data_IF_962379238193
#
_entry.id   IF_962379238193
#
_cell.length_a   1.000
_cell.length_b   1.000
_cell.length_c   1.000
_cell.angle_alpha   90.00
_cell.angle_beta   90.00
_cell.angle_gamma   90.00
#
_symmetry.space_group_name_H-M   'P 1'
#
loop_
_entity.id
_entity.type
_entity.pdbx_description
1 polymer ?
#
# COMPACT_ATOMS: atom_id res chain seq x y z
N UNK A 1 30.95 12.85 -16.61
CA UNK A 1 31.11 14.20 -17.23
C UNK A 1 29.63 14.28 -17.80
N UNK A 2 28.48 15.22 -17.93
CA UNK A 2 27.36 15.64 -18.17
C UNK A 2 27.32 15.42 -19.65
N UNK A 3 26.45 15.26 -20.38
CA UNK A 3 26.00 14.85 -22.10
C UNK A 3 24.99 15.73 -22.17
N UNK A 4 25.08 16.91 -22.36
CA UNK A 4 24.08 18.08 -23.17
C UNK A 4 24.15 17.74 -24.48
N UNK A 5 22.49 17.87 -25.43
CA UNK A 5 22.12 17.83 -26.72
C UNK A 5 20.63 19.31 -26.51
N UNK A 6 20.59 19.37 -27.65
CA UNK A 6 19.58 20.44 -27.68
C UNK A 6 19.38 19.88 -29.58
N UNK A 7 18.27 20.14 -29.82
CA UNK A 7 17.34 19.78 -31.01
C UNK A 7 16.51 21.16 -30.83
N UNK A 8 16.78 21.83 -31.66
CA UNK A 8 15.49 23.16 -32.27
C UNK A 8 14.67 22.19 -33.32
N UNK A 9 13.45 22.76 -33.32
CA UNK A 9 12.15 21.92 -34.11
C UNK A 9 11.17 23.17 -34.47
N UNK A 10 11.11 23.04 -35.90
CA UNK A 10 9.89 23.66 -35.91
C UNK A 10 9.25 23.04 -37.47
N UNK A 11 9.24 23.46 -38.54
CA UNK A 11 9.06 22.55 -40.08
C UNK A 11 10.13 21.51 -40.17
N UNK A 12 11.29 21.88 -39.34
CA UNK A 12 12.58 20.86 -39.21
C UNK A 12 12.89 20.63 -38.07
N UNK A 13 13.75 19.72 -37.92
CA UNK A 13 14.64 19.22 -37.05
C UNK A 13 15.86 18.82 -36.73
N UNK A 14 16.16 19.90 -35.95
CA UNK A 14 17.97 20.48 -36.17
C UNK A 14 18.78 19.93 -34.69
N UNK A 15 19.11 18.77 -35.03
CA UNK A 15 20.07 18.60 -33.72
C UNK A 15 21.23 19.47 -33.93
N UNK A 16 21.28 20.45 -32.97
CA UNK A 16 22.37 21.42 -32.85
C UNK A 16 24.12 20.56 -32.53
N UNK A 17 25.05 21.51 -32.71
CA UNK A 17 26.49 20.66 -32.54
C UNK A 17 26.83 20.53 -31.17
N UNK A 18 27.70 19.82 -30.53
CA UNK A 18 28.15 19.49 -29.41
C UNK A 18 27.61 19.39 -28.37
N UNK A 19 28.28 18.02 -27.13
CA UNK A 19 27.42 18.04 -26.23
C UNK A 19 27.86 17.57 -24.88
N UNK A 20 28.50 18.96 -24.43
CA UNK A 20 29.31 19.52 -23.55
C UNK A 20 28.19 20.91 -23.19
N UNK A 21 28.45 21.73 -22.45
CA UNK A 21 27.63 22.71 -21.68
C UNK A 21 27.90 23.83 -22.90
N UNK A 22 29.16 24.18 -22.68
CA UNK A 22 30.26 25.12 -23.52
C UNK A 22 30.17 25.24 -25.11
N UNK A 23 29.98 23.97 -25.38
CA UNK A 23 29.48 23.93 -26.94
C UNK A 23 28.17 24.45 -27.06
N UNK A 24 27.21 23.37 -26.32
CA UNK A 24 25.75 23.80 -26.40
C UNK A 24 25.57 25.26 -26.24
N UNK A 25 25.76 26.04 -25.32
CA UNK A 25 25.38 27.62 -25.12
C UNK A 25 25.87 28.25 -26.16
N UNK A 26 27.18 27.98 -26.69
CA UNK A 26 28.10 28.87 -28.08
C UNK A 26 26.60 28.29 -29.51
N UNK A 27 26.20 27.44 -29.66
CA UNK A 27 25.43 27.20 -30.52
C UNK A 27 23.84 27.58 -30.34
N UNK A 28 22.92 28.13 -28.99
CA UNK A 28 22.08 27.95 -28.78
C UNK A 28 21.11 29.16 -29.58
N UNK A 29 22.59 30.21 -29.86
CA UNK A 29 21.91 31.67 -30.91
C UNK A 29 22.04 31.07 -32.55
N UNK A 30 21.71 29.91 -32.88
CA UNK A 30 21.46 29.49 -34.26
C UNK A 30 20.20 29.05 -33.96
N UNK A 31 19.10 28.48 -32.69
CA UNK A 31 18.13 28.62 -32.80
C UNK A 31 17.34 29.42 -33.51
N UNK A 32 16.09 29.37 -34.33
CA UNK A 32 15.06 30.18 -34.92
C UNK A 32 13.79 29.71 -35.35
N UNK A 33 12.62 30.50 -35.13
CA UNK A 33 11.01 30.01 -35.09
C UNK A 33 11.02 30.30 -36.93
N UNK A 34 10.42 29.10 -37.68
CA UNK A 34 10.11 28.64 -38.65
C UNK A 34 8.60 28.02 -38.88
N UNK A 35 7.67 28.65 -39.88
CA UNK A 35 6.80 27.32 -40.73
C UNK A 35 6.17 26.98 -39.57
N UNK A 36 5.83 25.17 -39.20
CA UNK A 36 5.09 24.42 -38.76
C UNK A 36 5.58 23.99 -37.14
N UNK A 37 5.17 22.93 -36.75
CA UNK A 37 5.42 22.71 -35.56
C UNK A 37 5.64 20.80 -35.57
N UNK A 38 6.73 20.26 -34.99
CA UNK A 38 6.87 18.92 -35.06
C UNK A 38 7.23 18.70 -34.13
N UNK A 39 6.58 19.12 -33.08
CA UNK A 39 6.45 18.08 -31.74
C UNK A 39 6.39 16.61 -31.72
N UNK A 40 5.86 16.03 -32.35
CA UNK A 40 6.24 14.49 -32.23
C UNK A 40 7.08 14.40 -32.68
N UNK A 41 7.71 13.93 -33.34
CA UNK A 41 8.93 14.28 -34.20
C UNK A 41 9.84 14.46 -33.69
N UNK A 42 10.06 15.59 -32.80
CA UNK A 42 11.43 16.27 -32.57
C UNK A 42 11.55 15.38 -31.17
N UNK A 43 10.38 15.22 -30.44
CA UNK A 43 10.34 13.91 -29.29
C UNK A 43 11.10 12.81 -28.96
N UNK A 44 10.46 12.06 -30.10
CA UNK A 44 11.20 11.09 -30.40
C UNK A 44 12.50 11.03 -30.81
N UNK A 45 13.38 12.03 -31.77
CA UNK A 45 14.73 12.01 -32.01
C UNK A 45 15.41 12.42 -30.24
N UNK A 46 14.90 13.40 -29.49
CA UNK A 46 14.96 13.38 -28.47
C UNK A 46 15.34 12.09 -27.57
N UNK A 47 14.43 11.40 -27.64
CA UNK A 47 14.41 9.95 -26.41
C UNK A 47 15.49 9.29 -27.48
N UNK A 48 15.39 9.32 -28.41
CA UNK A 48 16.59 8.43 -29.43
C UNK A 48 18.64 9.08 -28.81
N UNK A 49 18.11 10.00 -28.71
CA UNK A 49 19.60 10.28 -28.59
C UNK A 49 19.66 10.37 -27.31
N UNK A 50 18.76 9.91 -26.19
CA UNK A 50 19.34 9.65 -25.20
C UNK A 50 19.62 8.44 -24.48
N UNK A 51 19.35 7.06 -25.62
CA UNK A 51 19.12 5.93 -25.50
C UNK A 51 20.73 5.71 -24.88
N UNK A 52 21.10 4.57 -24.20
CA UNK A 52 21.96 4.14 -23.29
C UNK A 52 23.13 5.49 -22.36
N UNK A 53 22.32 6.55 -22.22
CA UNK A 53 22.72 7.97 -21.29
C UNK A 53 22.46 7.23 -20.22
N UNK A 54 23.66 7.40 -19.02
CA UNK A 54 23.51 7.78 -18.06
C UNK A 54 22.78 8.40 -17.46
N UNK A 55 21.14 8.16 -16.81
CA UNK A 55 20.59 9.14 -16.11
C UNK A 55 20.00 10.33 -17.54
N UNK A 56 19.57 9.92 -18.32
CA UNK A 56 18.84 10.37 -19.12
C UNK A 56 17.69 11.58 -18.57
N UNK A 57 17.52 12.74 -19.27
CA UNK A 57 16.15 13.17 -19.07
C UNK A 57 16.22 14.34 -20.41
N UNK A 58 14.69 14.51 -20.76
CA UNK A 58 14.18 14.84 -21.84
C UNK A 58 13.36 16.44 -21.55
N UNK A 59 14.05 17.60 -21.77
CA UNK A 59 13.27 18.78 -21.37
C UNK A 59 12.51 19.05 -22.97
N UNK A 60 11.53 19.30 -22.69
CA UNK A 60 10.71 19.76 -24.18
C UNK A 60 10.05 20.93 -23.95
N UNK A 61 10.69 22.55 -24.57
CA UNK A 61 9.70 23.23 -24.68
C UNK A 61 9.07 23.70 -26.21
N UNK A 62 7.77 24.00 -25.71
CA UNK A 62 6.78 24.33 -27.31
C UNK A 62 5.96 25.41 -26.81
N UNK A 63 5.36 26.31 -27.53
CA UNK A 63 4.63 26.92 -27.08
C UNK A 63 2.99 27.06 -28.33
N UNK A 64 3.14 25.71 -29.14
CA UNK A 64 1.94 25.58 -29.97
C UNK A 64 1.67 24.07 -30.25
N UNK A 65 0.63 23.18 -30.78
CA UNK A 65 0.29 22.35 -31.04
C UNK A 65 0.98 21.71 -32.42
N UNK A 66 1.16 20.24 -32.25
CA UNK A 66 1.59 19.45 -33.61
C UNK A 66 1.28 20.00 -34.60
N UNK A 67 1.62 20.12 -35.31
CA UNK A 67 0.64 20.86 -36.75
C UNK A 67 -0.21 19.53 -37.52
N UNK A 68 0.08 18.27 -37.73
CA UNK A 68 -0.22 17.08 -37.77
C UNK A 68 -1.81 17.21 -37.32
N UNK A 69 -2.17 17.89 -36.46
CA UNK A 69 -3.36 18.04 -35.97
C UNK A 69 -4.36 19.00 -36.30
N UNK A 70 -4.26 19.75 -37.25
CA UNK A 70 -4.50 20.88 -38.04
C UNK A 70 -5.15 20.47 -39.86
N UNK A 71 -6.31 20.38 -39.73
CA UNK A 71 -6.54 19.32 -40.95
C UNK A 71 -6.42 20.38 -42.31
N UNK A 72 -5.91 21.87 -42.06
CA UNK A 72 -5.30 22.15 -43.61
C UNK A 72 -3.87 21.98 -43.48
N UNK A 73 -2.92 21.80 -42.37
CA UNK A 73 -1.48 21.54 -42.35
C UNK A 73 -0.88 19.98 -41.86
N UNK A 74 -1.93 18.46 -42.28
CA UNK A 74 -1.19 17.82 -42.11
C UNK A 74 0.22 17.43 -42.53
N UNK A 75 -0.29 17.63 -44.12
CA UNK A 75 1.45 17.63 -44.82
C UNK A 75 2.73 17.99 -44.47
N UNK A 76 2.65 18.97 -43.68
CA UNK A 76 3.91 20.39 -43.21
C UNK A 76 4.45 19.68 -41.11
N UNK A 77 3.08 18.93 -40.66
CA UNK A 77 3.24 18.72 -39.09
C UNK A 77 4.63 17.25 -39.11
N UNK A 78 4.53 16.94 -38.04
CA UNK A 78 5.12 15.62 -37.77
C UNK A 78 4.48 14.67 -38.56
N UNK A 79 5.38 13.27 -38.79
CA UNK A 79 5.34 12.10 -39.27
C UNK A 79 4.15 11.13 -38.08
N UNK A 80 4.94 11.10 -37.29
CA UNK A 80 4.65 10.69 -35.72
C UNK A 80 3.18 10.61 -35.47
N UNK A 81 2.73 9.70 -34.89
CA UNK A 81 1.60 10.16 -34.07
C UNK A 81 1.67 10.29 -32.63
N UNK A 82 0.64 10.88 -31.54
CA UNK A 82 0.67 11.21 -30.27
C UNK A 82 1.00 9.68 -29.67
N UNK A 83 0.13 8.54 -30.13
CA UNK A 83 0.34 7.01 -29.58
C UNK A 83 1.38 6.71 -30.02
N UNK A 84 2.02 6.82 -30.73
CA UNK A 84 3.63 6.13 -31.14
C UNK A 84 4.61 7.03 -30.00
N UNK A 85 4.62 8.61 -30.07
CA UNK A 85 4.99 8.78 -28.66
C UNK A 85 5.15 8.42 -27.32
N UNK A 86 3.81 8.15 -27.48
CA UNK A 86 3.17 7.85 -26.21
C UNK A 86 4.46 6.08 -25.49
N UNK A 87 4.53 5.39 -26.77
CA UNK A 87 4.70 4.36 -26.85
C UNK A 87 5.95 4.00 -26.49
N UNK A 88 7.08 4.72 -27.52
CA UNK A 88 8.21 5.25 -26.81
C UNK A 88 8.80 5.68 -25.72
N UNK A 89 8.12 6.41 -25.25
CA UNK A 89 8.42 7.20 -24.14
C UNK A 89 7.82 6.02 -22.98
N UNK A 90 6.88 5.11 -22.88
CA UNK A 90 7.13 3.84 -22.17
C UNK A 90 7.87 2.57 -22.20
N UNK A 91 8.78 2.87 -23.64
CA UNK A 91 9.59 1.81 -23.64
C UNK A 91 10.92 2.69 -23.25
N UNK A 92 10.97 3.93 -23.47
CA UNK A 92 12.92 4.32 -22.67
C UNK A 92 12.96 4.32 -21.62
N UNK A 93 11.90 4.55 -21.26
CA UNK A 93 11.63 4.67 -19.68
C UNK A 93 12.57 5.99 -19.29
N UNK A 94 12.68 7.27 -20.03
CA UNK A 94 12.90 8.49 -20.20
C UNK A 94 12.14 9.64 -19.58
N UNK A 95 12.65 10.42 -18.27
CA UNK A 95 11.76 10.92 -17.48
C UNK A 95 11.48 12.25 -18.80
N UNK A 96 10.40 12.67 -18.96
CA UNK A 96 9.72 13.68 -20.31
C UNK A 96 9.25 15.07 -19.10
N UNK A 97 10.03 16.22 -18.93
CA UNK A 97 9.27 17.83 -18.22
C UNK A 97 9.04 18.18 -19.50
N UNK A 98 7.55 18.55 -20.00
CA UNK A 98 6.89 19.61 -20.84
C UNK A 98 6.74 20.58 -20.34
N UNK A 99 7.51 22.20 -21.17
CA UNK A 99 6.87 23.24 -20.98
C UNK A 99 6.19 24.04 -22.01
N UNK A 100 4.87 24.09 -21.79
CA UNK A 100 3.88 25.02 -22.58
C UNK A 100 4.08 26.20 -22.31
N UNK A 101 4.19 27.10 -23.16
CA UNK A 101 5.04 28.28 -23.21
C UNK A 101 3.92 29.31 -24.27
N UNK A 102 3.64 30.86 -23.54
CA UNK A 102 2.93 31.52 -24.34
C UNK A 102 1.16 31.20 -23.97
N UNK A 103 0.23 31.28 -24.92
CA UNK A 103 -1.17 31.19 -24.67
C UNK A 103 -2.08 30.13 -25.46
N UNK A 104 -1.07 29.13 -26.11
CA UNK A 104 -1.90 28.31 -26.68
C UNK A 104 -1.35 26.82 -27.20
N UNK A 105 -0.55 26.67 -25.79
CA UNK A 105 0.46 25.25 -26.28
C UNK A 105 -0.62 24.21 -25.86
N UNK A 106 0.15 22.60 -26.71
CA UNK A 106 -0.55 21.94 -26.60
C UNK A 106 -0.95 21.39 -25.56
N UNK A 107 -1.26 21.62 -24.12
CA UNK A 107 -1.49 21.24 -22.72
C UNK A 107 -1.64 19.26 -23.07
N UNK A 108 -2.91 19.07 -23.94
CA UNK A 108 -2.95 17.60 -23.58
C UNK A 108 -2.06 16.72 -23.79
N UNK A 109 -1.27 16.99 -25.18
CA UNK A 109 -0.15 15.65 -25.59
C UNK A 109 0.76 16.51 -24.37
N UNK A 110 1.08 17.57 -24.25
CA UNK A 110 2.62 17.50 -23.42
C UNK A 110 2.21 16.45 -21.68
N UNK A 111 0.90 16.77 -21.34
CA UNK A 111 0.47 16.34 -19.67
C UNK A 111 0.18 14.70 -19.87
N UNK A 112 0.15 14.51 -21.35
CA UNK A 112 0.42 13.13 -21.66
C UNK A 112 1.85 12.49 -21.97
N UNK A 113 2.42 13.02 -22.41
CA UNK A 113 4.17 12.79 -22.22
C UNK A 113 4.83 12.93 -20.87
N UNK A 114 4.28 13.75 -19.98
CA UNK A 114 4.42 14.13 -18.96
C UNK A 114 4.37 12.73 -17.76
N UNK A 115 2.96 12.66 -17.73
CA UNK A 115 2.26 11.71 -17.21
C UNK A 115 2.80 10.21 -17.46
N UNK A 116 2.81 9.88 -18.81
CA UNK A 116 3.61 8.27 -19.02
C UNK A 116 4.92 8.02 -18.68
N UNK A 117 6.01 9.11 -18.69
CA UNK A 117 7.38 9.03 -18.34
C UNK A 117 7.55 9.22 -16.74
N UNK A 118 6.67 9.58 -16.07
CA UNK A 118 6.45 9.94 -14.93
C UNK A 118 7.78 11.40 -14.49
N UNK A 119 7.53 12.24 -15.73
CA UNK A 119 8.17 13.52 -15.71
C UNK A 119 6.64 14.47 -15.20
N UNK A 120 6.91 15.50 -15.48
CA UNK A 120 6.16 17.01 -15.33
C UNK A 120 5.85 17.59 -16.50
N UNK A 121 4.36 18.21 -16.51
CA UNK A 121 3.99 19.05 -17.52
C UNK A 121 4.27 20.36 -16.43
N UNK A 122 4.85 21.73 -17.04
CA UNK A 122 4.99 23.18 -16.45
C UNK A 122 4.29 24.00 -17.50
N UNK A 123 3.52 24.85 -16.76
CA UNK A 123 2.77 25.97 -17.91
C UNK A 123 3.93 27.22 -17.33
N UNK A 124 4.09 27.75 -18.57
CA UNK A 124 5.03 29.24 -18.37
C UNK A 124 4.18 30.08 -19.48
N UNK A 125 3.65 30.90 -18.25
CA UNK A 125 2.89 31.98 -19.43
C UNK A 125 3.56 33.14 -19.74
N UNK A 126 4.97 33.63 -19.00
CA UNK A 126 5.51 34.39 -18.72
C UNK A 126 7.20 33.98 -18.87
N UNK A 127 8.30 35.14 -18.78
CA UNK A 127 9.73 34.84 -18.76
C UNK A 127 9.42 34.73 -17.02
N UNK A 128 9.06 35.01 -16.21
CA UNK A 128 8.93 35.10 -15.17
C UNK A 128 8.66 33.77 -13.74
N UNK A 129 7.24 33.07 -14.64
CA UNK A 129 6.89 31.81 -14.51
C UNK A 129 8.50 30.69 -15.38
N UNK A 130 8.41 31.09 -16.57
CA UNK A 130 9.44 30.29 -17.23
C UNK A 130 11.02 29.85 -16.36
N UNK A 131 11.31 31.12 -15.58
CA UNK A 131 12.39 31.19 -14.45
C UNK A 131 12.17 30.00 -13.32
N UNK A 132 11.19 30.13 -12.85
CA UNK A 132 10.67 29.32 -11.54
C UNK A 132 10.79 27.53 -12.04
N UNK A 133 10.54 27.70 -13.58
CA UNK A 133 9.64 26.46 -14.23
C UNK A 133 11.22 25.66 -14.25
N UNK A 134 12.82 26.46 -14.90
CA UNK A 134 13.76 26.10 -15.01
C UNK A 134 14.39 25.92 -13.74
N UNK A 135 13.92 26.43 -12.70
CA UNK A 135 14.76 26.46 -10.96
C UNK A 135 14.23 24.75 -10.88
N UNK A 136 12.55 25.08 -10.77
CA UNK A 136 12.22 23.62 -10.36
C UNK A 136 12.65 22.36 -11.11
N UNK A 137 13.08 22.56 -12.71
CA UNK A 137 13.40 21.13 -13.41
C UNK A 137 14.75 21.30 -12.74
N UNK A 138 15.61 22.19 -12.49
CA UNK A 138 16.91 22.03 -12.11
C UNK A 138 17.25 21.54 -10.72
N UNK A 139 16.40 21.34 -9.66
CA UNK A 139 16.47 20.79 -8.63
C UNK A 139 16.46 19.23 -8.00
N UNK A 140 15.65 18.68 -9.09
CA UNK A 140 15.48 17.45 -9.85
C UNK A 140 16.74 16.66 -10.06
N UNK A 141 17.44 17.34 -10.70
CA UNK A 141 18.95 16.95 -11.26
C UNK A 141 19.95 16.78 -10.50
N UNK A 142 19.60 17.69 -9.40
CA UNK A 142 20.66 17.96 -8.17
C UNK A 142 20.93 16.95 -7.13
N UNK A 143 19.57 15.77 -7.25
CA UNK A 143 19.56 14.51 -5.89
C UNK A 143 20.04 13.44 -6.27
N UNK A 144 21.31 13.01 -5.97
CA UNK A 144 21.85 11.65 -6.24
C UNK A 144 22.01 11.32 -5.22
N UNK A 145 21.22 10.46 -4.51
CA UNK A 145 21.66 9.38 -3.18
C UNK A 145 22.93 8.11 -4.05
N UNK A 146 24.05 8.02 -3.10
CA UNK A 146 24.55 6.78 -3.40
C UNK A 146 24.81 6.30 -2.25
N UNK A 147 24.40 5.08 -1.97
CA UNK A 147 24.10 4.37 -1.06
C UNK A 147 24.95 2.65 -0.90
N UNK A 148 25.63 3.01 -0.01
CA UNK A 148 26.26 1.09 -0.28
C UNK A 148 25.97 0.62 0.97
N UNK A 149 24.90 -0.32 0.82
CA UNK A 149 24.87 -1.65 1.59
C UNK A 149 25.80 -2.58 1.87
N UNK A 150 26.78 -2.72 2.96
CA UNK A 150 27.26 -3.99 3.61
C UNK A 150 26.82 -4.71 3.97
N UNK A 151 26.12 -6.06 4.01
CA UNK A 151 25.48 -7.04 4.44
C UNK A 151 26.53 -7.30 5.50
N UNK A 152 25.24 -7.68 6.58
CA UNK A 152 26.21 -8.11 8.19
C UNK A 152 26.47 -9.48 7.96
N UNK A 153 27.73 -10.20 8.45
CA UNK A 153 28.38 -11.34 8.12
C UNK A 153 27.84 -12.18 8.88
N UNK A 154 26.82 -11.73 9.70
CA UNK A 154 25.92 -12.69 10.72
C UNK A 154 24.69 -12.44 11.16
N UNK A 155 23.65 -12.63 10.54
CA UNK A 155 22.13 -12.56 10.91
C UNK A 155 21.61 -12.94 12.18
N UNK A 156 20.90 -11.82 13.01
CA UNK A 156 20.51 -11.75 13.48
C UNK A 156 18.42 -12.33 13.36
N UNK A 157 18.26 -11.92 11.91
CA UNK A 157 16.78 -12.26 11.91
C UNK A 157 16.57 -13.74 10.93
N UNK A 158 15.65 -14.44 11.45
CA UNK A 158 15.56 -16.03 10.83
C UNK A 158 15.17 -15.48 9.20
N UNK A 159 15.38 -16.69 8.82
CA UNK A 159 14.86 -16.87 7.40
C UNK A 159 14.01 -18.00 7.83
N UNK A 160 12.93 -18.36 8.48
CA UNK A 160 11.86 -18.89 8.80
C UNK A 160 10.46 -18.03 8.08
N UNK A 161 9.77 -18.63 7.42
CA UNK A 161 8.87 -17.61 6.97
C UNK A 161 7.12 -17.78 7.71
N UNK A 162 6.73 -16.36 8.06
CA UNK A 162 6.11 -16.00 9.10
C UNK A 162 4.91 -15.98 8.34
N UNK A 163 4.09 -16.52 8.57
CA UNK A 163 2.45 -16.84 7.83
C UNK A 163 1.51 -15.81 9.16
N UNK A 164 0.47 -15.04 8.83
CA UNK A 164 -0.13 -14.03 9.48
C UNK A 164 -1.66 -13.82 8.74
N UNK A 165 -2.11 -14.69 9.04
CA UNK A 165 -3.81 -15.00 8.53
C UNK A 165 -4.64 -13.71 9.62
N UNK A 166 -5.65 -13.02 8.67
CA UNK A 166 -6.41 -11.98 9.28
C UNK A 166 -7.68 -12.33 8.49
N UNK A 167 -8.38 -13.03 9.44
CA UNK A 167 -9.71 -13.30 8.59
C UNK A 167 -11.02 -12.54 9.39
N UNK A 168 -11.86 -12.02 8.92
CA UNK A 168 -13.30 -11.61 9.13
C UNK A 168 -13.77 -12.17 9.62
N UNK A 169 -14.14 -11.81 10.89
CA UNK A 169 -15.55 -12.83 11.60
C UNK A 169 -16.76 -11.42 11.85
N UNK A 170 -17.17 -10.85 11.45
CA UNK A 170 -18.35 -9.95 11.48
C UNK A 170 -19.55 -10.72 10.95
N UNK A 171 -20.46 -10.41 11.52
CA UNK A 171 -21.67 -11.10 11.12
C UNK A 171 -22.34 -11.20 9.86
N UNK A 172 -21.98 -11.02 9.02
CA UNK A 172 -22.20 -11.25 7.35
C UNK A 172 -21.38 -12.59 6.91
N UNK A 173 -20.53 -12.82 7.97
CA UNK A 173 -19.83 -14.02 7.76
C UNK A 173 -20.53 -15.38 8.22
N UNK A 174 -21.49 -15.05 8.84
CA UNK A 174 -22.70 -15.84 9.37
C UNK A 174 -23.61 -15.75 9.14
N UNK A 175 -24.39 -14.93 8.37
CA UNK A 175 -25.99 -14.88 8.47
C UNK A 175 -26.04 -16.33 6.88
N UNK A 176 -27.48 -16.91 7.53
CA UNK A 176 -28.42 -17.71 6.98
C UNK A 176 -28.41 -17.44 5.56
N UNK A 177 -28.52 -18.64 4.61
CA UNK A 177 -29.12 -18.06 3.49
C UNK A 177 -30.12 -18.29 3.21
N UNK A 178 -30.87 -18.15 3.81
CA UNK A 178 -32.91 -18.12 4.66
C UNK A 178 -32.90 -16.41 4.58
N UNK A 179 -32.12 -16.03 5.26
CA UNK A 179 -31.83 -14.76 5.83
C UNK A 179 -31.38 -13.58 4.65
N UNK A 180 -30.41 -13.70 4.11
CA UNK A 180 -29.76 -13.13 2.76
C UNK A 180 -29.14 -14.24 1.80
N UNK A 181 -29.96 -14.12 0.51
CA UNK A 181 -29.57 -15.03 -0.36
C UNK A 181 -27.95 -15.13 -0.89
N UNK A 182 -27.13 -14.02 -0.41
CA UNK A 182 -25.64 -14.09 -0.97
C UNK A 182 -24.75 -14.63 0.32
N UNK A 183 -24.91 -14.81 1.72
CA UNK A 183 -24.33 -14.97 2.67
C UNK A 183 -24.12 -16.30 3.14
N UNK A 184 -24.85 -17.24 3.28
CA UNK A 184 -24.51 -18.63 3.16
C UNK A 184 -23.85 -19.52 4.01
N UNK A 185 -23.86 -19.09 5.34
CA UNK A 185 -22.57 -19.38 6.20
C UNK A 185 -21.31 -19.58 5.66
N UNK A 186 -20.97 -18.20 4.91
CA UNK A 186 -19.44 -18.25 4.42
C UNK A 186 -17.93 -18.01 5.52
N UNK A 187 -18.80 -18.52 7.09
CA UNK A 187 -17.50 -18.48 7.42
C UNK A 187 -17.12 -19.76 7.78
N UNK A 188 -18.14 -20.87 7.78
CA UNK A 188 -17.94 -22.55 7.62
C UNK A 188 -17.12 -22.49 6.17
N UNK A 189 -17.16 -22.05 5.07
CA UNK A 189 -16.36 -21.90 3.84
C UNK A 189 -15.45 -21.30 4.35
N UNK A 190 -14.90 -20.47 4.65
CA UNK A 190 -13.70 -20.05 5.11
C UNK A 190 -13.32 -20.87 5.98
N UNK A 191 -13.46 -21.44 7.04
CA UNK A 191 -12.35 -22.26 7.97
C UNK A 191 -12.47 -23.67 7.23
N UNK A 192 -13.39 -24.26 6.15
CA UNK A 192 -13.03 -25.36 5.72
C UNK A 192 -11.50 -24.73 4.39
N UNK A 193 -11.66 -23.87 4.07
CA UNK A 193 -10.52 -23.30 3.00
C UNK A 193 -9.10 -23.17 3.61
N UNK A 194 -9.21 -22.81 5.21
CA UNK A 194 -7.71 -22.61 5.89
C UNK A 194 -7.72 -23.36 6.70
N UNK A 195 -8.64 -24.22 6.60
CA UNK A 195 -8.51 -26.39 7.25
C UNK A 195 -7.17 -26.51 6.36
N UNK A 196 -7.69 -26.81 5.28
CA UNK A 196 -6.81 -27.73 3.95
C UNK A 196 -5.59 -26.52 3.58
N UNK A 197 -5.89 -25.58 3.74
CA UNK A 197 -4.55 -24.59 3.18
C UNK A 197 -3.29 -24.44 4.75
N UNK A 198 -4.14 -24.53 5.85
CA UNK A 198 -3.04 -24.98 6.94
C UNK A 198 -2.28 -26.29 7.04
N UNK A 199 -2.88 -27.47 6.65
CA UNK A 199 -2.69 -28.31 6.31
C UNK A 199 -1.37 -28.96 5.12
N UNK A 200 -1.15 -27.67 4.27
CA UNK A 200 -0.49 -27.81 3.01
C UNK A 200 0.91 -26.73 3.39
N UNK A 201 0.96 -25.82 4.65
CA UNK A 201 1.70 -25.31 4.98
C UNK A 201 2.76 -26.04 5.59
N UNK A 202 4.19 -25.89 5.09
CA UNK A 202 5.04 -26.24 5.11
C UNK A 202 6.03 -26.25 6.32
N UNK A 203 6.56 -27.40 7.08
CA UNK A 203 6.84 -27.77 8.51
C UNK A 203 8.11 -26.95 8.95
N UNK A 204 8.47 -26.18 8.40
CA UNK A 204 9.61 -25.03 8.71
C UNK A 204 9.11 -23.73 8.59
N UNK A 205 7.64 -23.58 8.87
CA UNK A 205 7.67 -21.82 8.72
C UNK A 205 6.65 -21.26 10.63
N UNK A 206 6.66 -20.80 10.83
CA UNK A 206 5.98 -19.85 11.86
C UNK A 206 4.27 -19.21 11.40
N UNK A 207 3.12 -19.31 12.11
CA UNK A 207 2.28 -19.01 11.88
C UNK A 207 1.46 -18.05 13.17
N UNK A 208 0.59 -17.34 12.68
CA UNK A 208 -0.37 -16.29 13.92
C UNK A 208 -1.53 -16.34 13.23
N UNK A 209 -3.11 -16.44 13.65
CA UNK A 209 -3.99 -15.37 13.40
C UNK A 209 -4.77 -15.10 14.05
N UNK A 210 -5.28 -13.94 13.71
CA UNK A 210 -6.02 -12.77 14.13
C UNK A 210 -7.09 -12.81 13.63
N UNK A 211 -8.50 -12.77 13.77
CA UNK A 211 -9.63 -12.31 13.94
C UNK A 211 -10.42 -11.05 13.93
N UNK A 212 -10.90 -10.56 13.24
CA UNK A 212 -11.52 -9.00 13.14
C UNK A 212 -13.12 -8.80 13.01
N UNK A 213 -13.78 -8.09 13.88
CA UNK A 213 -15.17 -8.07 14.05
C UNK A 213 -15.72 -6.66 14.79
N UNK A 214 -16.90 -6.60 15.00
CA UNK A 214 -17.19 -4.92 15.91
C UNK A 214 -18.22 -6.07 17.05
N UNK A 215 -18.53 -4.95 18.06
CA UNK A 215 -19.03 -5.54 19.17
C UNK A 215 -21.04 -5.53 19.26
N UNK A 216 -21.75 -5.67 20.16
CA UNK A 216 -22.83 -5.79 19.79
C UNK A 216 -23.24 -4.18 19.92
N UNK A 217 -22.47 -3.42 20.79
CA UNK A 217 -22.62 -2.45 21.03
C UNK A 217 -21.92 -1.15 20.13
N UNK A 218 -21.48 -1.74 19.17
CA UNK A 218 -20.26 -1.28 18.70
C UNK A 218 -18.42 -1.24 19.66
N UNK A 219 -18.09 -0.66 18.74
CA UNK A 219 -16.50 -1.16 19.18
C UNK A 219 -15.44 -2.21 18.25
N UNK A 220 -14.35 -1.90 18.21
CA UNK A 220 -13.65 -2.91 17.57
C UNK A 220 -12.86 -3.46 18.08
N UNK A 221 -13.02 -5.15 17.69
CA UNK A 221 -12.80 -6.44 18.65
C UNK A 221 -11.86 -6.96 17.47
N UNK A 222 -10.79 -7.06 17.76
CA UNK A 222 -9.19 -7.56 17.31
C UNK A 222 -8.71 -8.43 18.05
N UNK A 223 -8.97 -9.78 17.73
CA UNK A 223 -8.43 -11.19 18.80
C UNK A 223 -7.54 -12.02 17.92
N UNK A 224 -6.20 -11.49 18.71
CA UNK A 224 -5.19 -12.51 18.10
C UNK A 224 -5.58 -14.10 19.00
N UNK A 225 -6.52 -15.04 17.64
CA UNK A 225 -6.13 -16.00 18.36
C UNK A 225 -5.18 -16.66 17.81
N UNK A 226 -4.32 -16.97 17.39
CA UNK A 226 -3.14 -17.52 18.06
C UNK A 226 -1.70 -16.41 17.48
N UNK A 227 -0.95 -16.29 18.73
CA UNK A 227 0.07 -15.25 18.26
C UNK A 227 1.48 -16.54 18.06
N UNK A 228 2.37 -15.97 17.60
CA UNK A 228 3.62 -16.91 16.81
C UNK A 228 3.59 -18.10 17.28
N UNK A 229 3.34 -19.55 16.16
CA UNK A 229 3.24 -20.75 16.69
C UNK A 229 3.99 -21.41 15.33
N UNK A 230 4.78 -22.31 15.67
CA UNK A 230 5.39 -23.75 14.87
C UNK A 230 4.19 -24.75 14.76
N UNK A 231 2.89 -24.65 15.62
CA UNK A 231 2.07 -25.69 15.55
C UNK A 231 0.90 -25.30 15.06
N UNK A 232 0.69 -26.45 14.18
CA UNK A 232 -0.34 -26.17 12.91
C UNK A 232 -1.51 -26.58 13.69
N UNK A 233 -1.52 -27.62 14.42
CA UNK A 233 -2.55 -28.28 15.41
C UNK A 233 -3.08 -26.68 16.53
N UNK A 234 -2.34 -26.35 16.74
CA UNK A 234 -2.97 -25.08 17.78
C UNK A 234 -3.59 -24.05 16.82
N UNK A 235 -3.16 -23.60 15.62
CA UNK A 235 -3.69 -22.95 14.69
C UNK A 235 -5.14 -23.32 14.02
N UNK A 236 -5.18 -24.46 14.28
CA UNK A 236 -6.50 -25.20 13.36
C UNK A 236 -7.52 -25.05 14.50
N UNK A 237 -7.02 -25.41 15.72
CA UNK A 237 -8.03 -25.04 16.85
C UNK A 237 -8.20 -23.64 17.06
N UNK A 238 -7.07 -22.69 17.26
CA UNK A 238 -7.71 -21.45 17.14
C UNK A 238 -8.72 -20.81 15.88
N UNK A 239 -8.75 -21.42 14.79
CA UNK A 239 -9.13 -21.44 13.36
C UNK A 239 -10.71 -21.73 13.49
N UNK A 240 -10.98 -22.86 14.56
CA UNK A 240 -12.34 -23.75 14.92
C UNK A 240 -12.72 -22.71 15.98
N UNK A 241 -12.28 -22.01 17.16
CA UNK A 241 -12.94 -21.48 17.98
C UNK A 241 -13.30 -20.03 17.64
N UNK A 242 -13.05 -19.76 16.45
CA UNK A 242 -13.99 -18.36 15.72
C UNK A 242 -15.44 -18.34 15.88
N UNK A 243 -15.89 -17.07 16.06
CA UNK A 243 -17.30 -16.82 16.14
C UNK A 243 -17.43 -15.27 15.29
N UNK A 244 -18.41 -15.60 14.87
CA UNK A 244 -19.18 -14.38 14.03
C UNK A 244 -19.72 -13.58 14.57
N UNK A 245 -19.21 -12.25 14.59
CA UNK A 245 -20.64 -11.22 15.09
C UNK A 245 -19.94 -9.83 14.80
N UNK A 246 -21.41 -9.16 14.32
CA UNK A 246 -20.92 -7.64 14.09
C UNK A 246 -20.07 -7.55 12.68
N UNK A 247 -19.38 -5.75 12.94
CA UNK A 247 -19.17 -5.06 11.82
C UNK A 247 -17.78 -5.56 11.54
N UNK A 248 -17.55 -4.88 11.06
CA UNK A 248 -16.19 -5.46 9.53
C UNK A 248 -14.85 -4.31 9.82
N UNK A 249 -14.07 -3.76 10.79
CA UNK A 249 -13.13 -3.03 11.05
C UNK A 249 -11.82 -3.10 10.25
N UNK A 250 -11.76 -2.53 8.96
CA UNK A 250 -10.82 -3.05 8.03
C UNK A 250 -9.26 -2.26 8.45
N UNK A 251 -9.29 -1.22 8.49
CA UNK A 251 -8.03 -0.61 8.40
C UNK A 251 -7.69 -0.86 9.69
N UNK A 252 -7.81 -1.01 11.15
CA UNK A 252 -7.62 -1.35 12.34
C UNK A 252 -7.25 -2.81 12.19
N UNK A 253 -7.68 -3.67 11.39
CA UNK A 253 -7.23 -5.34 11.33
C UNK A 253 -6.19 -5.38 10.62
N UNK A 254 -5.87 -4.48 9.52
CA UNK A 254 -4.71 -4.47 8.74
C UNK A 254 -3.92 -4.01 9.51
N UNK A 255 -4.08 -3.16 10.10
CA UNK A 255 -2.63 -2.41 11.16
C UNK A 255 -2.32 -2.87 12.02
N UNK A 256 -3.31 -3.68 13.17
CA UNK A 256 -2.78 -4.29 13.69
C UNK A 256 -1.85 -5.72 13.28
N UNK A 257 -2.46 -6.10 12.11
CA UNK A 257 -1.77 -7.59 11.61
C UNK A 257 -0.55 -6.75 10.91
N UNK A 258 0.00 -6.06 10.93
CA UNK A 258 1.21 -5.26 10.03
C UNK A 258 1.77 -5.19 11.19
N UNK A 259 1.76 -4.32 12.33
CA UNK A 259 2.37 -4.28 13.54
C UNK A 259 2.86 -5.20 13.83
N UNK A 260 2.01 -6.34 14.17
CA UNK A 260 2.27 -7.62 15.30
C UNK A 260 3.35 -8.37 14.50
N UNK A 261 2.89 -8.70 12.71
CA UNK A 261 3.69 -9.09 11.88
C UNK A 261 5.55 -8.73 11.77
N UNK A 262 5.57 -6.83 11.62
CA UNK A 262 6.57 -5.92 11.49
C UNK A 262 7.37 -6.33 12.65
N UNK A 263 6.93 -6.62 14.16
CA UNK A 263 7.58 -6.86 15.03
C UNK A 263 8.85 -8.05 14.98
N UNK A 264 7.69 -9.55 14.32
CA UNK A 264 8.98 -10.66 14.30
C UNK A 264 10.18 -10.74 13.55
N UNK A 265 11.36 -11.30 14.16
CA UNK A 265 12.32 -11.01 13.84
C UNK A 265 12.38 -11.83 12.25
N UNK A 266 12.14 -12.30 11.43
CA UNK A 266 12.00 -12.70 10.08
C UNK A 266 12.08 -11.43 9.14
N UNK A 267 13.02 -12.26 7.95
CA UNK A 267 13.01 -11.47 6.40
C UNK A 267 11.91 -11.75 5.65
N UNK A 268 11.24 -13.04 5.70
CA UNK A 268 10.26 -13.70 4.77
C UNK A 268 8.71 -13.36 5.92
N UNK A 269 7.83 -12.61 5.65
CA UNK A 269 6.89 -12.25 6.17
C UNK A 269 5.70 -12.20 5.24
N UNK A 270 4.74 -13.32 5.25
CA UNK A 270 3.63 -13.49 4.70
C UNK A 270 2.14 -12.82 5.27
N UNK A 271 1.25 -12.13 4.40
CA UNK A 271 0.00 -11.66 5.25
C UNK A 271 -0.95 -12.16 4.18
N UNK A 272 -1.85 -13.32 4.78
CA UNK A 272 -3.47 -13.59 4.25
C UNK A 272 -4.51 -13.08 4.66
N UNK A 273 -5.17 -12.08 3.99
CA UNK A 273 -6.13 -11.11 4.83
C UNK A 273 -7.33 -11.61 4.07
N UNK A 274 -8.20 -11.82 4.76
CA UNK A 274 -9.89 -12.34 4.03
C UNK A 274 -10.90 -11.28 4.37
N UNK A 275 -11.76 -11.04 3.44
CA UNK A 275 -13.01 -10.26 4.20
C UNK A 275 -14.63 -10.25 3.14
N UNK A 276 -15.18 -10.21 3.41
CA UNK A 276 -16.93 -10.10 2.77
C UNK A 276 -17.13 -8.86 2.74
N UNK A 277 -16.31 -7.36 3.63
CA UNK A 277 -17.24 -6.32 3.26
C UNK A 277 -16.41 -5.17 2.57
N UNK A 278 -15.63 -5.88 1.14
CA UNK A 278 -15.17 -5.27 0.11
C UNK A 278 -13.50 -4.55 0.10
N UNK A 279 -13.35 -4.74 1.12
CA UNK A 279 -11.80 -3.60 1.69
C UNK A 279 -12.55 -1.88 1.82
N UNK A 280 -13.43 -1.63 1.89
CA UNK A 280 -13.80 -0.30 1.86
C UNK A 280 -13.76 0.10 3.19
N UNK A 281 -13.07 1.45 3.44
CA UNK A 281 -12.87 2.53 4.29
C UNK A 281 -13.47 3.71 4.03
N UNK A 282 -13.67 4.77 5.30
CA UNK A 282 -14.48 5.63 5.30
C UNK A 282 -13.44 7.03 4.29
N UNK A 283 -13.83 8.23 3.52
CA UNK A 283 -12.83 8.70 3.40
C UNK A 283 -11.71 9.52 3.94
N UNK A 284 -12.49 9.90 4.94
CA UNK A 284 -11.49 10.44 5.93
C UNK A 284 -10.33 10.01 6.38
N UNK A 285 -10.42 8.41 6.29
CA UNK A 285 -9.03 7.61 6.99
C UNK A 285 -8.62 7.00 5.61
N UNK A 286 -9.10 7.16 4.45
CA UNK A 286 -8.73 6.49 3.50
C UNK A 286 -7.07 6.55 3.02
N UNK A 287 -6.17 8.30 3.03
CA UNK A 287 -5.21 8.29 3.12
C UNK A 287 -3.81 7.70 3.98
N UNK A 288 -4.92 7.18 5.45
CA UNK A 288 -4.07 6.75 6.37
C UNK A 288 -3.95 5.28 5.97
N UNK A 289 -5.07 4.35 5.19
CA UNK A 289 -5.36 3.03 4.49
C UNK A 289 -4.11 2.85 3.30
N UNK A 290 -4.33 3.70 2.80
CA UNK A 290 -3.35 4.00 1.42
C UNK A 290 -1.88 4.10 1.83
N UNK A 291 -1.19 4.89 3.17
CA UNK A 291 -0.28 4.64 3.69
C UNK A 291 0.36 3.49 4.55
N UNK A 292 -0.79 2.88 4.85
CA UNK A 292 -0.45 1.61 5.80
C UNK A 292 -0.12 0.34 4.46
N UNK A 293 -0.86 0.29 3.22
CA UNK A 293 -0.46 -0.30 2.27
C UNK A 293 0.98 0.18 1.59
N UNK A 294 1.43 0.83 1.50
CA UNK A 294 2.56 1.85 1.11
C UNK A 294 3.77 1.39 2.03
N UNK A 295 3.62 1.03 3.79
CA UNK A 295 4.40 0.31 4.38
C UNK A 295 4.39 -1.04 4.11
N UNK A 296 3.59 -1.70 3.89
CA UNK A 296 3.61 -2.98 3.90
C UNK A 296 4.37 -3.24 2.52
N UNK A 297 4.50 -2.85 1.48
CA UNK A 297 5.04 -2.54 0.25
C UNK A 297 6.48 -2.14 0.56
N UNK A 298 7.13 -1.15 1.37
CA UNK A 298 8.40 -1.07 1.73
C UNK A 298 8.96 -1.71 2.98
N UNK A 299 8.05 -2.38 3.96
CA UNK A 299 8.72 -3.68 4.37
C UNK A 299 8.73 -5.09 3.84
N UNK A 300 8.40 -5.23 2.60
CA UNK A 300 8.61 -6.50 1.56
C UNK A 300 8.03 -7.39 2.43
N UNK A 301 6.89 -6.66 2.58
CA UNK A 301 5.38 -8.31 3.12
C UNK A 301 5.03 -8.44 2.38
N UNK A 302 4.72 -9.76 1.85
CA UNK A 302 3.65 -10.60 0.65
C UNK A 302 2.49 -10.50 0.95
N UNK A 303 1.67 -9.73 0.82
CA UNK A 303 -0.05 -10.09 0.63
C UNK A 303 -0.61 -10.49 -0.18
N UNK A 304 -1.79 -11.65 0.39
CA UNK A 304 -2.96 -11.72 -0.44
C UNK A 304 -4.14 -11.66 0.41
N UNK A 305 -4.86 -10.83 -1.34
CA UNK A 305 -6.09 -9.87 -0.38
C UNK A 305 -7.30 -10.66 -0.83
N UNK A 306 -7.88 -11.53 -0.20
CA UNK A 306 -9.30 -12.46 -0.56
C UNK A 306 -10.39 -11.79 0.19
N UNK A 307 -11.58 -11.42 -1.02
CA UNK A 307 -12.80 -11.50 -1.33
C UNK A 307 -13.41 -12.35 -1.50
N UNK A 308 -14.50 -12.23 -0.43
CA UNK A 308 -15.81 -13.27 -0.70
C UNK A 308 -17.05 -12.81 -0.90
N UNK A 309 -17.87 -13.20 -1.67
CA UNK A 309 -19.22 -12.92 -2.16
C UNK A 309 -19.39 -11.21 -2.24
N UNK A 310 -17.98 -10.53 -3.08
CA UNK A 310 -17.69 -8.86 -3.39
C UNK A 310 -17.62 -9.00 -4.45
N UNK A 311 -17.85 -9.90 -5.30
CA UNK A 311 -17.39 -9.52 -7.33
C UNK A 311 -17.69 -7.95 -7.73
N UNK A 312 -18.84 -7.24 -7.28
CA UNK A 312 -18.89 -6.26 -7.67
C UNK A 312 -17.82 -5.12 -7.44
N UNK A 313 -16.63 -5.37 -6.22
CA UNK A 313 -16.09 -4.76 -5.77
C UNK A 313 -14.46 -5.08 -6.23
N UNK A 314 -14.37 -5.96 -6.87
CA UNK A 314 -12.91 -6.23 -7.50
C UNK A 314 -12.01 -5.26 -7.39
N UNK A 315 -12.46 -4.30 -7.94
CA UNK A 315 -11.45 -2.89 -7.98
C UNK A 315 -10.68 -2.50 -6.82
N UNK A 316 -11.66 -2.58 -5.84
CA UNK A 316 -10.91 -2.06 -4.54
C UNK A 316 -10.01 -3.07 -4.26
N UNK A 317 -10.00 -4.58 -4.28
CA UNK A 317 -8.96 -5.29 -3.59
C UNK A 317 -7.72 -4.99 -5.08
N UNK A 318 -7.78 -4.81 -6.35
CA UNK A 318 -7.27 -4.65 -7.38
C UNK A 318 -6.43 -3.37 -7.34
N UNK A 319 -6.86 -2.11 -6.62
CA UNK A 319 -5.94 -1.14 -6.30
C UNK A 319 -5.11 -1.42 -4.87
N UNK A 320 -5.63 -2.16 -3.81
CA UNK A 320 -5.39 -3.21 -2.94
C UNK A 320 -4.05 -3.28 -2.79
N UNK A 321 -4.10 -4.48 -3.43
CA UNK A 321 -2.79 -5.11 -4.11
C UNK A 321 -1.49 -4.37 -5.10
N UNK A 322 -2.14 -3.24 -5.66
CA UNK A 322 -1.32 -2.76 -6.44
C UNK A 322 -0.58 -1.72 -5.62
N UNK A 323 -1.02 -1.31 -4.47
CA UNK A 323 -0.43 0.05 -3.51
C UNK A 323 0.25 -0.81 -2.90
N UNK A 324 -0.01 -2.50 -2.16
CA UNK A 324 0.95 -3.14 -1.50
C UNK A 324 2.28 -3.90 -2.34
N UNK A 325 1.79 -3.40 -3.28
CA UNK A 325 2.55 -5.15 -4.35
C UNK A 325 2.24 -6.45 -3.87
N UNK A 326 1.35 -7.01 -3.25
CA UNK A 326 0.38 -7.92 -3.39
C UNK A 326 -0.22 -8.83 -4.71
N UNK A 327 -1.10 -9.34 -4.36
CA UNK A 327 -1.74 -10.52 -4.75
C UNK A 327 -3.37 -10.29 -4.43
N UNK A 328 -4.52 -10.84 -4.94
CA UNK A 328 -5.85 -10.47 -4.71
C UNK A 328 -6.50 -11.56 -6.04
N UNK A 329 -7.71 -12.37 -5.02
CA UNK A 329 -8.82 -12.77 -5.32
C UNK A 329 -9.95 -12.50 -5.31
N UNK A 330 -10.78 -12.43 -5.57
CA UNK A 330 -12.10 -11.97 -5.14
C UNK A 330 -13.01 -12.77 -5.93
N UNK A 331 -13.54 -13.61 -5.29
CA UNK A 331 -14.75 -14.97 -5.86
C UNK A 331 -15.75 -15.42 -5.13
N UNK A 332 -16.69 -16.39 -5.50
CA UNK A 332 -17.02 -17.31 -4.34
C UNK A 332 -16.74 -18.79 -4.05
N UNK A 333 -16.19 -18.80 -5.79
CA UNK A 333 -15.73 -20.23 -5.81
C UNK A 333 -14.44 -20.85 -5.03
N UNK A 334 -14.43 -21.93 -4.13
CA UNK A 334 -13.71 -22.42 -3.30
C UNK A 334 -12.08 -23.01 -4.52
N UNK A 335 -12.44 -22.93 -5.50
CA UNK A 335 -11.54 -23.65 -6.27
C UNK A 335 -10.39 -22.02 -6.60
N UNK A 336 -10.88 -20.91 -7.08
CA UNK A 336 -10.37 -20.21 -7.06
C UNK A 336 -9.33 -19.68 -6.02
N UNK A 337 -9.94 -19.76 -4.97
CA UNK A 337 -8.70 -18.96 -3.68
C UNK A 337 -8.13 -20.50 -3.26
N UNK A 338 -8.24 -21.46 -3.38
CA UNK A 338 -7.23 -22.72 -3.41
C UNK A 338 -6.31 -22.56 -4.39
N UNK A 339 -6.41 -21.91 -5.72
CA UNK A 339 -5.98 -21.43 -6.70
C UNK A 339 -4.72 -20.61 -6.21
N UNK A 340 -5.54 -19.44 -5.48
CA UNK A 340 -4.22 -18.33 -5.09
C UNK A 340 -3.69 -18.67 -4.00
N UNK A 341 -3.85 -19.39 -2.85
CA UNK A 341 -3.38 -20.00 -2.11
C UNK A 341 -2.45 -20.26 -2.32
N UNK A 342 -2.68 -21.56 -3.08
CA UNK A 342 -1.13 -22.43 -3.80
C UNK A 342 -0.17 -21.41 -4.13
N UNK A 343 -0.44 -20.91 -5.18
CA UNK A 343 0.36 -19.20 -5.56
C UNK A 343 0.87 -18.98 -4.84
N UNK A 344 0.53 -18.68 -3.10
CA UNK A 344 1.62 -17.38 -2.07
C UNK A 344 2.48 -18.84 -1.62
N UNK A 345 1.64 -20.19 -1.44
CA UNK A 345 2.02 -21.11 -0.99
C UNK A 345 3.75 -21.84 -1.79
N UNK A 346 3.74 -21.66 -3.37
CA UNK A 346 4.88 -21.83 -3.85
C UNK A 346 5.46 -20.86 -3.98
N UNK A 347 5.64 -19.56 -3.77
CA UNK A 347 6.04 -18.56 -3.62
C UNK A 347 6.83 -18.36 -2.19
N UNK A 348 6.16 -19.07 -1.23
CA UNK A 348 7.05 -19.14 0.15
C UNK A 348 7.89 -20.19 0.37
N UNK A 349 7.77 -21.00 -1.01
CA UNK A 349 8.63 -22.41 -1.04
C UNK A 349 9.99 -21.93 -1.73
N UNK A 350 9.56 -21.00 -2.96
CA UNK A 350 10.27 -20.77 -4.01
C UNK A 350 11.61 -19.95 -3.30
N UNK A 351 11.16 -18.64 -2.82
CA UNK A 351 11.74 -17.73 -1.94
C UNK A 351 12.41 -18.84 -1.13
N UNK A 352 12.27 -20.10 -0.01
CA UNK A 352 13.34 -21.03 0.48
C UNK A 352 14.79 -21.17 -0.39
N UNK A 353 14.29 -21.52 -1.29
CA UNK A 353 15.42 -22.35 -2.38
C UNK A 353 16.22 -21.42 -2.96
N UNK A 354 15.63 -19.92 -2.98
CA UNK A 354 16.48 -18.62 -3.71
C UNK A 354 17.86 -18.23 -2.51
N UNK A 355 19.15 -18.06 -3.65
CA UNK A 355 20.06 -17.46 -2.99
C UNK A 355 19.77 -15.95 -3.08
N UNK A 356 18.50 -15.46 -3.77
CA UNK A 356 18.21 -13.95 -4.34
C UNK A 356 17.41 -13.12 -2.93
N UNK A 357 17.88 -11.94 -2.86
CA UNK A 357 17.50 -10.99 -1.86
C UNK A 357 17.01 -10.28 -2.47
N UNK A 358 15.55 -9.92 -2.09
CA UNK A 358 15.16 -8.72 -2.44
C UNK A 358 15.69 -7.39 -1.57
N UNK A 359 15.94 -6.42 -2.33
CA UNK A 359 16.29 -5.13 -1.57
C UNK A 359 15.37 -4.12 -2.46
N UNK A 360 15.11 -3.88 -0.88
CA UNK A 360 14.08 -2.14 -1.05
C UNK A 360 14.59 -1.19 -0.89
N UNK A 361 14.34 0.15 -1.68
CA UNK A 361 15.24 1.23 -1.09
C UNK A 361 13.81 2.63 -1.56
N UNK A 362 13.69 2.48 0.23
CA UNK A 362 12.38 3.64 0.64
C UNK A 362 13.62 4.67 0.67
N UNK A 363 13.06 6.27 0.46
CA UNK A 363 13.47 7.62 0.54
C UNK A 363 12.02 8.17 1.17
N UNK A 364 12.17 8.81 2.09
CA UNK A 364 11.42 9.68 2.50
C UNK A 364 11.84 11.11 2.92
N UNK A 365 11.37 12.03 2.44
CA UNK A 365 11.88 13.40 2.58
C UNK A 365 10.68 14.78 2.59
N UNK A 366 10.66 15.20 2.98
CA UNK A 366 9.64 16.58 3.51
C UNK A 366 10.08 17.91 3.22
N UNK A 367 9.56 18.29 2.33
CA UNK A 367 10.21 19.73 2.09
C UNK A 367 9.64 20.79 2.80
N UNK A 368 9.92 22.33 2.50
CA UNK A 368 9.62 23.35 4.02
C UNK A 368 8.16 23.82 3.86
N UNK A 369 7.88 22.91 2.56
CA UNK A 369 6.37 23.42 2.16
C UNK A 369 5.32 23.04 2.62
N UNK A 370 6.14 21.59 3.40
CA UNK A 370 4.95 20.02 3.68
C UNK A 370 4.82 19.01 2.53
N UNK A 371 5.27 19.28 1.29
CA UNK A 371 5.50 18.25 -0.06
C UNK A 371 6.35 16.87 0.91
N UNK A 372 5.42 15.94 0.94
CA UNK A 372 6.25 15.07 1.06
C UNK A 372 6.67 13.98 -0.25
N UNK A 373 7.98 13.71 -0.39
CA UNK A 373 8.66 13.02 -1.62
C UNK A 373 9.14 11.70 -1.33
N UNK A 374 8.34 10.56 -1.99
CA UNK A 374 8.51 9.30 -1.61
C UNK A 374 9.08 8.40 -2.87
N UNK A 375 10.44 7.76 -2.78
CA UNK A 375 10.42 7.38 -3.66
C UNK A 375 10.98 5.78 -3.03
N UNK A 376 10.36 4.49 -3.99
CA UNK A 376 10.80 3.27 -3.58
C UNK A 376 11.43 2.54 -4.39
N UNK A 377 12.60 1.82 -4.61
CA UNK A 377 13.24 1.04 -5.96
C UNK A 377 13.50 -0.23 -5.05
N UNK A 378 12.84 -1.47 -6.09
CA UNK A 378 13.34 -2.63 -5.55
C UNK A 378 13.93 -3.52 -6.48
N UNK A 379 15.15 -4.35 -6.00
CA UNK A 379 15.97 -4.90 -7.19
C UNK A 379 15.95 -6.53 -6.67
N UNK A 380 16.12 -7.53 -7.06
CA UNK A 380 16.86 -9.21 -6.49
C UNK A 380 17.95 -9.09 -6.65
N UNK A 381 19.08 -9.10 -5.57
CA UNK A 381 20.28 -9.32 -5.92
C UNK A 381 20.93 -10.80 -5.40
N UNK A 382 21.95 -11.58 -5.97
CA UNK A 382 22.11 -12.90 -6.05
C UNK A 382 23.17 -12.95 -4.70
N UNK A 383 23.28 -13.17 -3.29
CA UNK A 383 23.99 -13.43 -2.52
C UNK A 383 24.19 -14.42 -1.72
N UNK A 384 25.63 -14.77 -1.27
CA UNK A 384 25.70 -16.07 -0.41
C UNK A 384 25.09 -16.28 0.71
N UNK A 385 25.08 -17.56 0.50
CA UNK A 385 23.74 -17.87 2.01
C UNK A 385 24.86 -17.09 3.31
N UNK A 386 24.51 -16.78 4.29
CA UNK A 386 24.83 -16.26 5.56
C UNK A 386 24.68 -17.74 6.54
N UNK A 387 25.46 -17.63 7.17
CA UNK A 387 25.60 -18.54 8.43
C UNK A 387 24.73 -17.93 9.68
N UNK A 388 23.54 -19.18 9.55
CA UNK A 388 22.22 -18.84 10.41
C UNK A 388 23.60 -19.03 12.20
N UNK A 389 23.02 -17.48 12.81
CA UNK A 389 22.82 -17.42 14.31
C UNK A 389 22.93 -18.65 15.02
N UNK A 390 23.93 -19.39 15.52
CA UNK A 390 23.36 -20.29 16.83
C UNK A 390 22.41 -20.25 17.32
N UNK A 391 21.88 -18.90 17.56
CA UNK A 391 20.70 -18.76 18.72
C UNK A 391 19.72 -17.94 17.88
N UNK A 392 18.74 -19.19 17.52
CA UNK A 392 17.41 -18.39 16.78
C UNK A 392 16.93 -17.59 18.01
N UNK A 393 16.89 -16.50 17.63
CA UNK A 393 15.57 -15.36 18.80
C UNK A 393 14.31 -16.16 18.91
N UNK A 394 13.67 -17.07 19.96
CA UNK A 394 12.39 -17.43 20.51
C UNK A 394 11.91 -16.30 20.43
N UNK A 395 10.55 -16.18 19.31
CA UNK A 395 9.66 -14.96 19.28
C UNK A 395 9.62 -14.83 20.58
N UNK A 396 10.00 -13.88 21.00
CA UNK A 396 9.41 -13.07 22.34
C UNK A 396 7.64 -12.74 22.68
N UNK A 397 7.15 -13.94 23.50
CA UNK A 397 5.81 -14.03 23.84
C UNK A 397 5.09 -12.49 24.07
N UNK A 398 4.43 -12.14 23.29
CA UNK A 398 4.07 -11.01 23.50
C UNK A 398 2.76 -10.83 24.31
N UNK A 399 3.85 -11.01 26.02
CA UNK A 399 2.69 -10.57 26.52
C UNK A 399 1.74 -9.26 26.53
N UNK A 400 0.59 -9.62 26.20
CA UNK A 400 -0.21 -8.75 26.05
C UNK A 400 -1.06 -8.94 27.58
N UNK A 401 -0.57 -7.59 28.39
CA UNK A 401 -1.48 -7.94 29.50
C UNK A 401 -2.37 -6.95 29.46
N UNK A 402 -3.79 -7.16 28.95
CA UNK A 402 -4.93 -6.69 29.16
C UNK A 402 -5.06 -6.44 30.83
N UNK A 403 -4.88 -4.99 31.12
CA UNK A 403 -5.57 -4.82 32.43
C UNK A 403 -6.20 -5.59 33.17
N UNK A 404 -6.22 -5.47 34.29
CA UNK A 404 -7.14 -6.11 35.00
C UNK A 404 -8.33 -6.19 34.81
N UNK A 405 -8.97 -6.95 34.67
CA UNK A 405 -10.62 -6.92 34.11
C UNK A 405 -11.45 -6.25 35.16
N UNK A 406 -11.83 -5.49 34.99
CA UNK A 406 -12.81 -4.33 35.73
C UNK A 406 -13.09 -5.34 37.02
N UNK A 407 -13.12 -4.92 38.08
CA UNK A 407 -13.67 -5.47 38.97
C UNK A 407 -15.35 -5.57 38.81
N UNK A 408 -15.97 -6.82 38.61
CA UNK A 408 -17.31 -7.13 38.21
C UNK A 408 -18.37 -6.80 39.35
N UNK A 409 -19.32 -6.32 40.02
CA UNK A 409 -20.25 -6.00 40.76
C UNK A 409 -20.32 -7.13 41.45
N UNK A 410 -20.60 -7.40 42.87
CA UNK A 410 -20.66 -8.85 43.90
C UNK A 410 -21.70 -8.95 43.70
N UNK A 411 -22.32 -10.59 43.93
CA UNK A 411 -23.53 -11.10 43.89
C UNK A 411 -24.25 -10.06 44.52
N UNK A 412 -24.68 -9.67 45.84
CA UNK A 412 -25.36 -9.01 46.17
C UNK A 412 -25.75 -7.53 45.54
N UNK A 413 -25.11 -6.84 45.34
CA UNK A 413 -25.04 -5.64 43.90
C UNK A 413 -25.62 -6.15 42.21
N UNK A 414 -25.34 -7.30 42.17
CA UNK A 414 -25.93 -8.35 41.21
C UNK A 414 -27.77 -7.98 41.45
N UNK A 415 -27.94 -8.80 42.29
CA UNK A 415 -29.33 -8.64 42.90
C UNK A 415 -30.44 -7.83 43.16
N UNK A 416 -29.56 -6.60 43.22
CA UNK A 416 -30.15 -5.21 43.49
C UNK A 416 -30.40 -4.56 41.98
N UNK A 417 -29.60 -4.93 41.39
CA UNK A 417 -29.33 -3.53 39.82
C UNK A 417 -29.88 -4.34 38.58
N UNK A 418 -29.71 -6.50 38.74
CA UNK A 418 -30.04 -6.72 37.62
C UNK A 418 -31.19 -7.52 37.70
N UNK A 419 -31.75 -8.18 38.85
CA UNK A 419 -32.52 -9.08 39.18
C UNK A 419 -32.50 -10.26 39.01
N UNK A 420 -33.04 -10.72 37.89
CA UNK A 420 -32.53 -11.95 36.92
C UNK A 420 -31.99 -12.19 35.84
N UNK A 421 -31.62 -10.87 35.09
CA UNK A 421 -29.95 -10.62 33.97
C UNK A 421 -29.34 -10.87 34.42
N UNK A 422 -28.26 -11.29 33.27
CA UNK A 422 -27.25 -12.21 33.37
C UNK A 422 -26.23 -11.10 33.28
N UNK A 423 -25.14 -11.26 34.20
CA UNK A 423 -24.07 -10.62 34.55
C UNK A 423 -23.14 -9.94 33.35
N UNK A 424 -23.09 -8.91 32.89
CA UNK A 424 -22.04 -9.08 31.48
C UNK A 424 -22.46 -9.78 29.90
N UNK A 425 -23.69 -9.86 30.16
CA UNK A 425 -24.68 -10.01 29.05
C UNK A 425 -25.91 -8.90 28.45
N UNK A 426 -26.59 -9.21 29.74
CA UNK A 426 -27.56 -8.37 29.56
C UNK A 426 -28.03 -7.01 30.67
N UNK A 427 -26.65 -6.91 31.00
CA UNK A 427 -26.47 -5.69 31.81
C UNK A 427 -24.77 -5.32 32.00
N UNK A 428 -23.91 -4.63 31.36
CA UNK A 428 -22.76 -4.58 30.62
C UNK A 428 -22.11 -2.66 31.78
N UNK A 429 -21.58 -3.20 32.61
CA UNK A 429 -20.96 -2.18 33.72
C UNK A 429 -20.03 -1.65 32.87
N UNK A 430 -20.34 -0.39 32.61
CA UNK A 430 -19.04 0.91 31.62
C UNK A 430 -18.05 1.57 32.66
N UNK A 431 -18.53 1.87 34.00
CA UNK A 431 -17.71 2.65 34.71
C UNK A 431 -18.06 2.02 36.38
N UNK A 432 -17.33 2.31 36.99
CA UNK A 432 -17.71 2.68 38.62
C UNK A 432 -17.01 3.41 39.04
N UNK A 433 -18.09 4.70 39.88
CA UNK A 433 -17.08 5.67 40.99
C UNK A 433 -17.55 5.34 42.15
N UNK A 434 -16.63 5.25 43.26
CA UNK A 434 -16.50 5.69 44.46
C UNK A 434 -16.97 6.65 44.99
N UNK A 435 -17.75 6.84 45.69
CA UNK A 435 -17.86 8.24 46.59
C UNK A 435 -18.67 8.80 48.10
N UNK A 436 -18.49 7.58 48.62
CA UNK A 436 -18.93 7.36 49.85
C UNK A 436 -19.74 8.77 50.34
N UNK A 437 -20.52 9.61 50.03
CA UNK A 437 -21.49 10.19 50.68
C UNK A 437 -22.92 10.00 51.49
N UNK A 438 -22.88 10.71 52.22
CA UNK A 438 -24.39 10.78 53.53
C UNK A 438 -24.81 12.12 53.18
N UNK A 439 -26.25 12.09 53.57
CA UNK A 439 -27.09 13.21 53.39
C UNK A 439 -28.52 12.53 54.51
N UNK A 440 -28.79 13.90 55.31
CA UNK A 440 -30.35 13.16 56.11
C UNK A 440 -31.09 14.32 55.79
N UNK A 441 -31.95 13.91 55.95
CA UNK A 441 -33.29 14.91 56.90
C UNK A 441 -33.95 14.55 58.23
N UNK A 442 -35.17 15.12 58.50
CA UNK A 442 -35.75 14.75 59.80
C UNK A 442 -36.80 13.33 59.58
N UNK A 443 -36.47 13.04 58.23
CA UNK A 443 -37.46 11.61 58.06
C UNK A 443 -36.92 10.22 57.42
N UNK A 444 -35.62 10.40 57.03
CA UNK A 444 -34.72 9.57 55.99
C UNK A 444 -33.11 9.94 56.31
N UNK A 445 -32.01 8.93 56.36
CA UNK A 445 -30.43 8.84 56.06
C UNK A 445 -30.37 8.10 54.62
N UNK A 446 -29.80 8.96 53.64
CA UNK A 446 -29.12 8.39 52.64
C UNK A 446 -27.86 8.23 52.86
N UNK A 447 -27.19 7.11 52.33
CA UNK A 447 -25.70 7.24 52.28
C UNK A 447 -25.52 6.89 50.63
N UNK A 448 -24.58 6.77 50.22
CA UNK A 448 -24.31 6.65 48.60
C UNK A 448 -22.46 6.58 48.31
N UNK A 449 -22.61 4.80 48.78
CA UNK A 449 -21.02 4.11 48.83
C UNK A 449 -20.55 4.37 47.50
N UNK A 450 -21.25 3.48 46.39
CA UNK A 450 -20.47 3.64 44.91
C UNK A 450 -21.91 4.53 44.60
N UNK A 451 -21.11 4.76 43.17
CA UNK A 451 -22.27 4.83 41.64
C UNK A 451 -21.91 4.13 40.45
N UNK A 452 -22.59 2.92 40.16
CA UNK A 452 -22.29 1.90 38.95
C UNK A 452 -23.25 2.65 37.60
N UNK A 453 -22.39 2.76 36.27
CA UNK A 453 -23.12 3.02 35.14
C UNK A 453 -22.77 1.88 34.13
N UNK A 454 -23.90 1.64 33.67
CA UNK A 454 -24.59 0.78 33.10
C UNK A 454 -25.18 1.06 31.02
N UNK A 455 -24.36 0.18 30.11
CA UNK A 455 -25.41 0.06 29.13
C UNK A 455 -25.95 -1.00 29.05
#
# INVERSE_FOLDING_TARGET
KTYIRVIDFDTQIKVLQGNDKATVIKNLSSVGAGGYTKLFDATLEGLRLLEEKTRPALVIFADGADSSLFDDEVEMGSNSTLEDVLYEIQEYQIPVYTIGFGEDPDESAMRAFASTSKGRYYSAKDETALTKVFEAIGSKFGNAFDITYKRPEESNLSDTPVVSFILDASGSMDTDPEEDVDCGYRIDKMKALFHDFILQLPKDCLYQLTSFQTGALGGQIIRQEQVTTDSQVRLLQALGEMESFGGTPILESIKIGYETLKAVPSKRKVIVYLTDAALEVDEYVQPEFEELLNNIKEENITILWIGMGVENKEEVFAHAAQLSNGQYVVSEDVDQFSKALSEVLATIQEERLSNKINLSLSIHDQNDNGDTLKFAANTSVTFPKVKSSKKAVEPDQVKIATGLPMDRYNKEVASIVTGTGIPGEDTVMIQKMTVDVTGSNDSASVQIKDIYFFS
#
